data_IF_870867734927
#
_entry.id   IF_870867734927
#
_cell.length_a   1.000
_cell.length_b   1.000
_cell.length_c   1.000
_cell.angle_alpha   90.00
_cell.angle_beta   90.00
_cell.angle_gamma   90.00
#
_symmetry.space_group_name_H-M   'P 1'
#
loop_
_entity.id
_entity.type
_entity.pdbx_description
1 polymer ?
#
# COMPACT_ATOMS: atom_id res chain seq x y z
N UNK A 1 -15.70 49.03 -72.55
CA UNK A 1 -16.91 48.91 -73.13
C UNK A 1 -17.82 49.02 -72.03
N UNK A 2 -18.45 49.68 -71.27
CA UNK A 2 -19.83 50.22 -71.05
C UNK A 2 -20.57 49.15 -70.55
N UNK A 3 -21.41 49.00 -69.12
CA UNK A 3 -22.17 49.98 -68.57
C UNK A 3 -22.58 49.36 -67.85
N UNK A 4 -22.43 50.21 -66.24
CA UNK A 4 -23.58 50.35 -65.56
C UNK A 4 -25.10 49.69 -65.38
N UNK A 5 -25.59 49.16 -63.86
CA UNK A 5 -26.39 50.23 -63.33
C UNK A 5 -27.12 48.90 -62.15
N UNK A 6 -26.73 49.63 -60.91
CA UNK A 6 -27.48 50.69 -60.24
C UNK A 6 -29.04 49.77 -60.08
N UNK A 7 -29.54 50.20 -58.73
CA UNK A 7 -30.68 50.45 -58.32
C UNK A 7 -31.60 49.30 -57.83
N UNK A 8 -32.24 48.30 -56.88
CA UNK A 8 -32.92 49.48 -55.47
C UNK A 8 -33.06 48.32 -54.37
N UNK A 9 -32.95 49.19 -53.42
CA UNK A 9 -33.53 48.72 -52.02
C UNK A 9 -35.13 48.01 -52.06
N UNK A 10 -35.29 46.76 -51.21
CA UNK A 10 -36.59 46.87 -50.38
C UNK A 10 -36.17 46.34 -49.34
N UNK A 11 -36.50 46.89 -47.83
CA UNK A 11 -36.66 46.47 -46.64
C UNK A 11 -37.70 45.62 -46.23
N UNK A 12 -37.41 44.36 -45.83
CA UNK A 12 -38.43 43.58 -44.92
C UNK A 12 -38.02 43.34 -43.51
N UNK A 13 -38.45 43.93 -42.89
CA UNK A 13 -38.18 43.63 -41.31
C UNK A 13 -39.16 42.46 -40.84
N UNK A 14 -38.04 42.04 -40.44
CA UNK A 14 -39.37 40.41 -39.96
C UNK A 14 -38.28 40.62 -38.10
N UNK A 15 -39.42 40.90 -37.33
CA UNK A 15 -38.85 40.81 -36.02
C UNK A 15 -38.90 39.03 -35.49
N UNK A 16 -37.95 38.63 -35.72
CA UNK A 16 -38.01 37.04 -34.48
C UNK A 16 -37.59 37.81 -33.73
N UNK A 17 -38.39 37.43 -32.26
CA UNK A 17 -38.25 37.57 -30.92
C UNK A 17 -37.31 36.05 -30.36
N UNK A 18 -36.22 36.49 -30.48
CA UNK A 18 -35.37 34.75 -30.16
C UNK A 18 -35.76 35.26 -28.40
N UNK A 19 -36.12 34.67 -28.01
CA UNK A 19 -35.92 34.22 -26.27
C UNK A 19 -34.97 33.78 -25.92
N UNK A 20 -34.37 35.45 -25.54
CA UNK A 20 -32.43 34.89 -24.75
C UNK A 20 -32.88 34.10 -23.50
N UNK A 21 -32.38 32.85 -23.12
CA UNK A 21 -32.30 32.16 -22.17
C UNK A 21 -31.37 32.33 -21.64
N UNK A 22 -31.20 32.91 -20.48
CA UNK A 22 -30.09 33.59 -20.23
C UNK A 22 -29.37 32.94 -19.23
N UNK A 23 -28.46 31.80 -19.90
CA UNK A 23 -27.36 31.17 -18.78
C UNK A 23 -26.56 31.88 -18.28
N UNK A 24 -27.01 32.17 -17.23
CA UNK A 24 -25.46 32.33 -16.04
C UNK A 24 -24.47 31.51 -16.46
N UNK A 25 -23.66 31.93 -17.10
CA UNK A 25 -22.08 31.49 -17.03
C UNK A 25 -21.72 31.88 -15.50
N UNK A 26 -21.34 30.71 -14.95
CA UNK A 26 -20.55 30.67 -13.60
C UNK A 26 -19.42 30.98 -14.10
N UNK A 27 -18.63 32.24 -14.12
CA UNK A 27 -17.01 32.36 -14.19
C UNK A 27 -16.35 31.72 -12.72
N UNK A 28 -16.67 30.22 -12.68
CA UNK A 28 -15.52 29.83 -11.13
C UNK A 28 -13.95 30.41 -11.65
N UNK A 29 -13.99 31.21 -10.71
CA UNK A 29 -11.86 31.65 -11.20
C UNK A 29 -11.18 31.57 -10.01
N UNK A 30 -11.80 30.41 -9.51
CA UNK A 30 -11.02 29.93 -8.03
C UNK A 30 -11.10 28.10 -7.92
N UNK A 31 -10.21 27.86 -8.61
CA UNK A 31 -9.85 26.35 -9.02
C UNK A 31 -9.86 25.83 -7.43
N UNK A 32 -8.84 26.40 -6.44
CA UNK A 32 -8.92 26.09 -4.74
C UNK A 32 -10.30 25.97 -3.81
N UNK A 33 -11.29 26.34 -4.40
CA UNK A 33 -12.71 25.97 -3.33
C UNK A 33 -13.19 24.68 -4.26
N UNK A 34 -13.24 24.32 -5.25
CA UNK A 34 -13.62 23.55 -5.96
C UNK A 34 -12.83 21.79 -5.60
N UNK A 35 -11.83 22.11 -5.60
CA UNK A 35 -11.17 21.14 -4.86
C UNK A 35 -11.35 20.69 -3.47
N UNK A 36 -11.46 21.77 -2.67
CA UNK A 36 -11.75 21.59 -1.31
C UNK A 36 -13.37 20.99 -0.43
N UNK A 37 -14.46 21.67 -1.91
CA UNK A 37 -15.59 21.29 -1.70
C UNK A 37 -15.98 20.02 -2.59
N UNK A 38 -15.07 19.56 -2.88
CA UNK A 38 -15.13 17.87 -3.89
C UNK A 38 -14.73 16.79 -3.22
N UNK A 39 -13.26 17.60 -2.29
CA UNK A 39 -12.71 16.35 -1.22
C UNK A 39 -13.63 15.83 0.08
N UNK A 40 -14.39 17.24 0.41
CA UNK A 40 -15.68 16.96 1.21
C UNK A 40 -16.67 16.04 0.81
N UNK A 41 -17.16 15.84 -0.19
CA UNK A 41 -18.46 15.01 -0.91
C UNK A 41 -18.35 13.76 -1.27
N UNK A 42 -16.87 13.16 -1.54
CA UNK A 42 -16.54 11.97 -2.16
C UNK A 42 -15.95 11.18 -1.66
N UNK A 43 -15.43 11.41 -0.17
CA UNK A 43 -14.43 10.77 0.53
C UNK A 43 -15.74 9.41 0.92
N UNK A 44 -15.90 8.42 -0.05
CA UNK A 44 -16.03 6.76 -0.29
C UNK A 44 -14.83 6.46 0.25
N UNK A 45 -15.54 5.77 2.07
CA UNK A 45 -14.46 5.11 2.65
C UNK A 45 -14.24 4.01 1.70
N UNK A 46 -12.62 4.07 1.64
CA UNK A 46 -12.05 2.70 1.19
C UNK A 46 -12.28 1.53 1.74
N UNK A 47 -12.97 0.54 1.49
CA UNK A 47 -12.87 -0.55 2.23
C UNK A 47 -11.65 -0.95 3.15
N UNK A 48 -11.58 -1.65 4.05
CA UNK A 48 -10.51 -2.11 4.97
C UNK A 48 -9.20 -2.87 4.14
N UNK A 49 -8.16 -2.40 3.79
CA UNK A 49 -7.29 -3.20 3.12
C UNK A 49 -7.26 -4.71 3.93
N UNK A 50 -7.63 -5.80 3.25
CA UNK A 50 -7.50 -7.35 3.89
C UNK A 50 -6.02 -7.47 4.13
N UNK A 51 -4.89 -7.90 5.01
CA UNK A 51 -3.61 -8.17 4.41
C UNK A 51 -3.71 -10.04 4.31
N UNK A 52 -3.06 -10.64 2.99
CA UNK A 52 -2.64 -11.82 2.29
C UNK A 52 -1.77 -11.99 2.69
N UNK A 53 -1.31 -13.09 2.77
CA UNK A 53 -0.01 -14.00 2.80
C UNK A 53 0.58 -13.86 1.10
N UNK A 54 1.73 -13.45 0.90
CA UNK A 54 2.31 -13.41 -0.32
C UNK A 54 3.24 -12.50 -0.46
N UNK A 55 4.21 -12.79 -1.80
CA UNK A 55 4.94 -11.65 -2.60
C UNK A 55 3.58 -10.39 -3.10
N UNK A 56 4.32 -9.41 -3.47
CA UNK A 56 3.70 -8.35 -4.00
C UNK A 56 4.49 -7.95 -4.84
N UNK A 57 5.83 -8.49 -4.89
CA UNK A 57 7.13 -7.88 -5.86
C UNK A 57 7.15 -9.56 -6.71
N UNK A 58 7.36 -9.36 -8.11
CA UNK A 58 7.74 -10.90 -8.52
C UNK A 58 9.10 -11.55 -8.40
N UNK A 59 9.59 -10.69 -8.00
CA UNK A 59 11.20 -11.01 -8.04
C UNK A 59 11.45 -12.20 -6.31
N UNK A 60 10.52 -11.64 -5.36
CA UNK A 60 11.00 -12.10 -4.07
C UNK A 60 9.55 -13.62 -4.55
N UNK A 61 10.38 -14.09 -3.77
CA UNK A 61 10.18 -15.49 -4.00
C UNK A 61 10.38 -16.46 -2.62
N UNK A 62 9.51 -17.74 -2.24
CA UNK A 62 9.89 -18.54 -1.33
C UNK A 62 9.73 -17.80 0.04
N UNK A 63 8.46 -17.20 0.56
CA UNK A 63 8.16 -16.56 1.60
C UNK A 63 7.63 -17.21 2.68
N UNK A 64 8.53 -17.96 3.38
CA UNK A 64 8.58 -18.92 4.75
C UNK A 64 8.40 -17.97 6.22
N UNK A 65 7.61 -18.51 6.94
CA UNK A 65 7.77 -18.48 8.26
C UNK A 65 7.76 -19.32 9.48
N UNK A 66 8.05 -20.04 9.98
CA UNK A 66 7.56 -20.88 11.02
C UNK A 66 8.46 -21.03 12.27
N UNK A 67 8.49 -21.76 13.27
CA UNK A 67 8.93 -21.73 14.52
C UNK A 67 10.64 -21.59 14.34
N UNK A 68 11.56 -21.05 14.95
CA UNK A 68 12.74 -21.01 14.26
C UNK A 68 13.76 -22.75 14.81
N UNK A 69 13.20 -23.31 15.38
CA UNK A 69 13.55 -24.85 16.06
C UNK A 69 12.76 -26.09 15.10
N UNK A 70 11.40 -25.43 14.22
CA UNK A 70 10.79 -26.70 13.71
C UNK A 70 10.11 -26.06 12.40
N UNK A 71 11.04 -26.47 11.21
CA UNK A 71 10.57 -25.78 9.76
C UNK A 71 9.31 -26.39 9.73
N UNK A 72 8.14 -27.42 9.97
CA UNK A 72 7.10 -27.74 9.68
C UNK A 72 6.05 -27.08 10.54
N UNK A 73 6.60 -26.00 11.56
CA UNK A 73 5.53 -25.69 12.33
C UNK A 73 4.54 -24.68 11.43
N UNK A 74 3.22 -24.20 12.37
CA UNK A 74 2.58 -23.10 11.80
C UNK A 74 3.43 -21.67 12.54
N UNK A 75 3.17 -20.51 11.94
CA UNK A 75 4.07 -19.55 12.41
C UNK A 75 3.06 -18.92 13.38
N UNK A 76 2.99 -19.24 14.73
CA UNK A 76 2.30 -19.25 15.93
C UNK A 76 3.64 -19.30 17.31
N UNK A 77 3.67 -17.92 17.68
CA UNK A 77 4.20 -17.41 18.84
C UNK A 77 2.84 -18.00 20.13
N UNK A 78 3.66 -18.63 21.35
CA UNK A 78 3.33 -18.03 22.90
C UNK A 78 3.92 -16.97 23.93
N UNK A 79 3.20 -16.18 23.66
CA UNK A 79 3.46 -14.96 24.68
C UNK A 79 4.71 -15.19 25.61
N UNK A 80 4.10 -15.97 26.49
CA UNK A 80 5.32 -16.51 27.40
C UNK A 80 6.10 -17.37 26.97
N UNK A 81 6.88 -17.64 25.82
CA UNK A 81 7.68 -18.51 25.32
C UNK A 81 9.32 -17.59 25.27
N UNK A 82 10.45 -18.41 25.06
CA UNK A 82 11.41 -17.79 24.60
C UNK A 82 11.86 -18.13 23.00
N UNK A 83 10.23 -18.11 22.28
CA UNK A 83 10.33 -18.87 20.86
C UNK A 83 10.93 -17.83 20.28
N UNK A 84 10.98 -18.30 19.22
CA UNK A 84 11.32 -16.99 17.61
C UNK A 84 10.63 -17.99 16.42
N UNK A 85 9.93 -16.74 16.13
CA UNK A 85 9.62 -16.89 14.47
C UNK A 85 10.74 -17.01 13.24
N UNK A 86 11.52 -17.38 12.64
CA UNK A 86 12.84 -17.71 11.62
C UNK A 86 11.38 -16.99 10.33
N UNK A 87 11.57 -16.05 9.99
CA UNK A 87 11.24 -15.71 8.25
C UNK A 87 12.02 -15.47 7.31
N UNK A 88 11.61 -16.03 6.27
CA UNK A 88 12.88 -15.94 4.95
C UNK A 88 12.12 -15.65 3.56
N UNK A 89 12.58 -15.36 3.20
CA UNK A 89 12.16 -15.60 1.47
C UNK A 89 13.43 -14.77 0.35
N UNK A 90 13.36 -15.21 -0.45
CA UNK A 90 14.64 -15.19 -1.68
C UNK A 90 14.10 -13.94 -2.64
N UNK A 91 15.79 -13.23 -2.80
CA UNK A 91 15.18 -12.05 -4.01
C UNK A 91 16.22 -12.40 -5.36
N UNK A 92 15.71 -12.66 -6.61
CA UNK A 92 15.94 -12.97 -7.64
C UNK A 92 16.67 -12.06 -8.40
N UNK A 93 16.87 -10.43 -7.90
CA UNK A 93 17.65 -9.81 -8.44
C UNK A 93 19.20 -10.00 -8.45
N UNK A 94 19.22 -10.80 -7.14
CA UNK A 94 20.52 -11.83 -6.97
C UNK A 94 21.55 -10.72 -6.53
N UNK A 95 21.10 -9.46 -5.98
CA UNK A 95 21.67 -8.37 -5.30
C UNK A 95 21.68 -7.94 -4.13
N UNK A 96 22.54 -7.14 -3.29
CA UNK A 96 21.94 -7.09 -1.49
C UNK A 96 21.38 -5.65 -1.49
N UNK A 97 20.04 -5.96 -1.46
CA UNK A 97 18.76 -4.79 -1.42
C UNK A 97 18.65 -4.56 0.31
N UNK A 98 18.63 -3.12 1.02
CA UNK A 98 17.96 -3.18 2.03
C UNK A 98 16.54 -2.89 2.45
N UNK A 99 16.32 -4.11 3.56
CA UNK A 99 15.10 -4.77 3.55
C UNK A 99 14.88 -4.81 4.68
N UNK A 100 13.90 -3.90 5.56
CA UNK A 100 13.13 -3.69 6.64
C UNK A 100 11.70 -4.36 6.77
N UNK A 101 11.82 -5.02 8.01
CA UNK A 101 10.74 -5.45 8.13
C UNK A 101 9.13 -4.63 9.88
N UNK A 102 8.79 -4.86 9.28
CA UNK A 102 7.10 -3.79 10.71
C UNK A 102 6.04 -4.69 10.83
N UNK A 103 5.47 -5.04 12.22
CA UNK A 103 4.56 -5.81 12.42
C UNK A 103 3.41 -5.08 12.13
N UNK A 104 2.35 -5.19 11.97
CA UNK A 104 0.68 -4.95 12.02
C UNK A 104 0.01 -5.64 12.54
N UNK A 105 -0.76 -5.46 14.14
CA UNK A 105 -1.61 -6.02 14.61
C UNK A 105 -3.31 -5.82 13.59
N UNK A 106 -3.84 -6.97 13.42
CA UNK A 106 -4.52 -7.20 12.68
C UNK A 106 -6.27 -8.07 13.57
N UNK A 107 -7.43 -7.80 13.05
CA UNK A 107 -8.39 -8.03 13.45
C UNK A 107 -8.74 -9.13 12.68
N UNK A 108 -9.94 -10.40 13.58
CA UNK A 108 -9.98 -11.28 12.90
C UNK A 108 -10.06 -11.81 11.29
N UNK A 109 -10.67 -10.58 10.85
CA UNK A 109 -10.52 -10.82 9.34
C UNK A 109 -9.53 -10.38 8.32
N UNK A 110 -8.43 -9.86 9.45
CA UNK A 110 -6.77 -9.90 8.71
C UNK A 110 -7.09 -8.40 8.29
N UNK A 111 -8.03 -7.25 8.93
CA UNK A 111 -7.83 -5.81 8.56
C UNK A 111 -6.80 -5.57 9.46
N UNK A 112 -6.23 -4.14 9.40
CA UNK A 112 -5.89 -3.47 10.24
C UNK A 112 -5.87 -3.28 11.67
N UNK A 113 -6.10 -3.61 12.40
CA UNK A 113 -7.17 -3.57 13.64
C UNK A 113 -6.77 -1.30 13.90
N UNK A 114 -7.30 -1.02 15.09
CA UNK A 114 -7.74 0.76 15.03
C UNK A 114 -6.31 1.16 16.15
N UNK A 115 -5.75 -0.38 16.78
CA UNK A 115 -4.63 0.45 17.61
C UNK A 115 -3.53 0.74 16.93
N UNK A 116 -2.86 1.74 17.64
CA UNK A 116 -1.80 2.42 17.32
C UNK A 116 -0.44 1.79 17.43
N UNK A 117 0.72 1.79 17.04
CA UNK A 117 1.69 1.21 17.03
C UNK A 117 2.62 0.42 18.47
N UNK A 118 2.23 1.74 18.94
CA UNK A 118 2.85 1.65 20.54
C UNK A 118 1.66 1.08 21.58
N UNK A 119 0.85 1.05 20.80
CA UNK A 119 -0.22 -0.13 21.79
C UNK A 119 0.28 -1.42 22.21
N UNK A 120 0.87 -2.21 20.77
CA UNK A 120 1.11 -3.43 20.28
C UNK A 120 2.56 -3.74 19.97
N UNK A 121 3.51 -2.60 19.91
CA UNK A 121 5.36 -2.69 19.88
C UNK A 121 5.90 -2.31 21.11
N UNK A 122 6.61 -3.26 21.45
CA UNK A 122 7.57 -2.43 22.27
C UNK A 122 9.08 -2.54 21.40
N UNK A 123 9.63 -0.80 21.81
CA UNK A 123 10.88 -1.05 21.19
C UNK A 123 10.61 -0.13 19.57
N UNK A 124 11.12 -0.21 18.57
CA UNK A 124 11.48 0.34 17.40
C UNK A 124 10.12 -0.46 16.61
N UNK A 125 9.48 0.39 15.56
CA UNK A 125 8.22 0.20 14.71
C UNK A 125 8.66 -0.33 13.46
N UNK A 126 9.83 -0.54 13.50
CA UNK A 126 10.76 -1.43 12.13
C UNK A 126 12.17 -1.48 12.07
N UNK A 127 12.71 -2.76 11.88
CA UNK A 127 13.79 -3.60 11.81
C UNK A 127 14.20 -3.60 10.78
N UNK A 128 15.84 -3.31 10.44
CA UNK A 128 16.48 -3.55 8.99
C UNK A 128 17.01 -5.29 9.31
N UNK A 129 16.47 -6.09 7.77
CA UNK A 129 17.20 -7.27 7.42
C UNK A 129 18.17 -7.61 7.37
N UNK A 130 19.33 -7.37 7.85
CA UNK A 130 21.06 -7.70 7.52
C UNK A 130 21.00 -8.98 7.40
N UNK A 131 20.53 -10.28 7.56
CA UNK A 131 21.24 -11.42 7.50
C UNK A 131 20.49 -11.75 6.54
N UNK A 132 21.79 -11.96 5.34
CA UNK A 132 21.58 -12.56 3.92
C UNK A 132 22.62 -13.61 3.74
N UNK A 133 22.34 -14.41 2.36
CA UNK A 133 23.21 -15.40 1.66
C UNK A 133 22.47 -15.38 0.57
N UNK A 134 24.25 -15.49 -0.16
CA UNK A 134 24.00 -15.75 -1.89
C UNK A 134 23.70 -16.98 -1.88
N UNK A 135 22.78 -17.17 -3.05
CA UNK A 135 22.85 -18.58 -3.85
C UNK A 135 24.35 -18.87 -4.72
N UNK A 136 24.11 -20.42 -4.16
CA UNK A 136 26.00 -20.95 -4.67
C UNK A 136 25.39 -22.23 -5.75
N UNK A 137 25.85 -22.28 -7.09
CA UNK A 137 25.77 -23.24 -7.68
C UNK A 137 24.08 -23.74 -8.55
N UNK A 138 23.46 -22.37 -7.81
CA UNK A 138 21.94 -22.42 -8.56
C UNK A 138 21.78 -22.15 -10.37
N UNK A 139 20.85 -22.48 -11.06
CA UNK A 139 20.58 -22.20 -12.32
C UNK A 139 19.82 -20.66 -12.31
N UNK A 140 19.20 -20.80 -11.31
CA UNK A 140 18.93 -18.85 -11.08
C UNK A 140 19.22 -18.88 -9.86
N UNK A 141 20.06 -17.59 -9.58
CA UNK A 141 20.93 -16.84 -8.51
C UNK A 141 19.19 -16.02 -7.85
N UNK A 142 19.61 -16.36 -6.16
CA UNK A 142 18.97 -15.31 -5.74
C UNK A 142 19.69 -14.67 -4.57
N UNK A 143 19.35 -13.83 -3.94
CA UNK A 143 19.81 -13.92 -2.42
C UNK A 143 19.12 -13.99 -1.33
N UNK A 144 18.99 -15.15 -0.39
CA UNK A 144 18.24 -15.37 0.62
C UNK A 144 18.56 -14.31 1.84
N UNK A 145 17.72 -13.70 1.98
CA UNK A 145 17.21 -13.02 3.48
C UNK A 145 16.56 -14.20 3.85
N UNK A 146 16.99 -13.64 5.55
CA UNK A 146 16.15 -14.04 7.10
C UNK A 146 16.14 -13.41 8.02
N UNK A 147 15.75 -13.09 8.67
CA UNK A 147 15.13 -12.46 10.21
C UNK A 147 14.42 -13.46 11.16
N UNK A 148 14.99 -13.40 12.85
CA UNK A 148 14.31 -13.72 13.57
C UNK A 148 13.27 -12.46 14.25
N UNK A 149 12.15 -13.39 14.54
CA UNK A 149 11.26 -12.41 15.30
C UNK A 149 10.51 -13.30 16.59
N UNK A 150 10.35 -12.81 17.87
CA UNK A 150 10.66 -11.09 17.97
C UNK A 150 12.07 -10.88 18.69
N UNK A 151 13.02 -9.92 18.31
CA UNK A 151 14.24 -9.85 18.76
C UNK A 151 14.14 -8.42 19.70
N UNK A 152 15.30 -7.74 20.21
CA UNK A 152 15.26 -7.08 21.54
C UNK A 152 15.13 -5.72 21.35
N UNK A 153 14.42 -5.16 19.83
CA UNK A 153 14.44 -3.95 19.20
C UNK A 153 13.42 -4.09 18.71
N UNK A 154 12.40 -4.84 18.56
CA UNK A 154 10.95 -5.29 18.40
C UNK A 154 10.04 -6.09 18.89
N UNK A 155 9.35 -6.08 20.04
CA UNK A 155 8.50 -6.89 20.35
C UNK A 155 6.97 -6.44 20.71
N UNK A 156 6.78 -7.28 20.74
CA UNK A 156 4.87 -7.63 20.55
C UNK A 156 4.61 -7.18 22.02
N UNK A 157 3.55 -6.23 22.53
CA UNK A 157 2.73 -6.59 23.80
C UNK A 157 1.89 -7.06 23.73
N UNK A 158 1.14 -7.50 22.77
CA UNK A 158 -0.15 -8.03 22.74
C UNK A 158 -0.30 -9.46 22.37
N UNK A 159 -1.32 -10.14 22.38
CA UNK A 159 -1.74 -11.64 21.78
C UNK A 159 -2.60 -11.01 20.69
N UNK A 160 -2.75 -12.02 19.37
CA UNK A 160 -3.34 -11.73 18.52
C UNK A 160 -2.98 -12.22 16.83
N UNK A 161 -3.95 -11.56 16.01
CA UNK A 161 -3.71 -11.79 14.69
C UNK A 161 -2.80 -10.62 14.11
N UNK A 162 -1.16 -10.96 14.04
CA UNK A 162 -0.46 -10.19 13.53
C UNK A 162 0.16 -10.34 11.87
N UNK A 163 0.21 -9.43 11.06
CA UNK A 163 1.02 -9.75 9.72
C UNK A 163 2.70 -8.56 10.15
N UNK A 164 3.35 -9.90 9.41
CA UNK A 164 5.05 -9.18 8.95
C UNK A 164 4.65 -8.37 7.52
N UNK A 165 4.81 -6.75 7.75
CA UNK A 165 4.98 -5.76 5.95
C UNK A 165 6.42 -6.19 5.81
N UNK A 166 6.88 -6.51 4.80
CA UNK A 166 8.20 -6.51 4.14
C UNK A 166 8.48 -5.18 3.40
N UNK A 167 9.56 -4.56 3.43
CA UNK A 167 9.72 -3.81 2.50
C UNK A 167 10.59 -3.02 2.26
N UNK A 168 11.06 -2.55 1.10
CA UNK A 168 12.78 -1.92 0.76
C UNK A 168 12.63 -0.94 1.32
N UNK A 169 14.10 -0.43 1.10
CA UNK A 169 13.89 1.42 1.65
C UNK A 169 13.94 2.05 0.23
N UNK A 170 12.75 2.73 1.14
CA UNK A 170 11.86 4.38 0.70
C UNK A 170 11.09 3.54 0.91
N UNK A 171 10.29 2.78 1.12
CA UNK A 171 8.85 2.05 1.46
C UNK A 171 8.12 1.19 1.20
N UNK A 172 8.68 0.69 -0.32
CA UNK A 172 7.61 0.05 -1.14
C UNK A 172 7.54 -1.21 -0.55
N UNK A 173 6.00 -1.91 -0.11
CA UNK A 173 6.00 -3.23 0.38
C UNK A 173 6.18 -4.02 -0.31
N UNK A 174 7.09 -5.17 0.02
CA UNK A 174 7.49 -6.33 -1.31
C UNK A 174 7.02 -7.73 -0.89
N UNK A 175 6.46 -7.65 0.67
CA UNK A 175 5.30 -9.06 1.15
C UNK A 175 4.86 -8.87 2.47
N UNK A 176 3.67 -9.64 2.14
CA UNK A 176 2.85 -10.18 3.83
C UNK A 176 3.08 -11.19 4.40
N UNK A 177 3.20 -11.62 5.45
CA UNK A 177 3.23 -12.76 6.06
C UNK A 177 2.74 -12.87 6.99
N UNK A 178 1.19 -13.37 6.98
CA UNK A 178 0.48 -13.51 8.51
C UNK A 178 1.18 -14.68 9.50
N UNK A 179 0.87 -14.86 10.90
CA UNK A 179 1.27 -15.01 12.09
C UNK A 179 0.01 -14.95 13.25
N UNK A 180 0.16 -15.29 14.28
CA UNK A 180 -0.65 -15.10 15.55
C UNK A 180 0.76 -14.81 16.78
N UNK A 181 -0.13 -14.98 17.49
CA UNK A 181 0.43 -14.95 19.14
C UNK A 181 -0.61 -15.00 20.29
N UNK A 182 -0.47 -16.10 20.38
CA UNK A 182 -0.95 -16.75 21.71
C UNK A 182 -0.79 -16.47 22.84
N UNK A 183 -2.10 -16.45 23.74
CA UNK A 183 -1.47 -16.00 25.45
C UNK A 183 -1.38 -17.21 26.13
#
# INVERSE_FOLDING_TARGET
MKINNLLTILTFSTFILMSCHSTKDIIISDNSLIDSVITDVISIPKPPYIYKNGSLNTQIKTLLCHQKEDELSLPILNFNTNKQLLVSFDDLDADIKNYYYTIVHCNSDWTASDLMESEYISGFTNEAITDHDFSFNTIQKYTHYTFNFPDDNLKPILSGNYVFKIFEEGGETIAYKRFMILE
#
